data_IF_323708716908
#
_entry.id   IF_323708716908
#
_cell.length_a   1.000
_cell.length_b   1.000
_cell.length_c   1.000
_cell.angle_alpha   90.00
_cell.angle_beta   90.00
_cell.angle_gamma   90.00
#
_symmetry.space_group_name_H-M   'P 1'
#
loop_
_entity.id
_entity.type
_entity.pdbx_description
1 polymer ?
#
# COMPACT_ATOMS: atom_id res chain seq x y z
N UNK A 1 -8.42 -78.90 -1.62
CA UNK A 1 -8.30 -78.00 -0.12
C UNK A 1 -8.47 -77.02 0.34
N UNK A 2 -8.91 -77.39 1.72
CA UNK A 2 -10.21 -76.73 2.37
C UNK A 2 -8.96 -75.62 3.10
N UNK A 3 -9.12 -74.27 2.72
CA UNK A 3 -8.83 -73.20 3.03
C UNK A 3 -9.70 -72.86 4.74
N UNK A 4 -8.97 -73.06 5.79
CA UNK A 4 -9.84 -73.01 6.78
C UNK A 4 -10.51 -71.88 7.20
N UNK A 5 -11.85 -71.32 7.41
CA UNK A 5 -12.33 -70.62 7.80
C UNK A 5 -11.32 -69.41 8.69
N UNK A 6 -11.12 -69.38 9.56
CA UNK A 6 -10.09 -69.19 11.23
C UNK A 6 -8.95 -68.36 10.55
N UNK A 7 -8.09 -68.71 8.99
CA UNK A 7 -7.01 -68.06 8.73
C UNK A 7 -7.66 -66.37 7.76
N UNK A 8 -8.86 -66.38 7.19
CA UNK A 8 -9.27 -65.76 6.16
C UNK A 8 -9.87 -64.74 7.42
N UNK A 9 -10.44 -65.14 8.66
CA UNK A 9 -10.90 -64.12 9.88
C UNK A 9 -9.74 -63.05 10.57
N UNK A 10 -8.27 -64.15 10.81
CA UNK A 10 -7.22 -63.70 11.53
C UNK A 10 -6.43 -63.05 10.68
N UNK A 11 -6.71 -62.59 8.93
CA UNK A 11 -6.16 -62.12 8.12
C UNK A 11 -6.73 -60.61 8.05
N UNK A 12 -8.04 -60.53 8.00
CA UNK A 12 -8.94 -59.75 8.12
C UNK A 12 -9.06 -58.23 9.63
N UNK A 13 -8.40 -59.23 10.70
CA UNK A 13 -8.59 -58.54 11.91
C UNK A 13 -7.00 -57.79 11.83
N UNK A 14 -6.08 -58.12 11.01
CA UNK A 14 -5.08 -57.34 10.58
C UNK A 14 -4.85 -56.29 9.72
N UNK A 15 -5.93 -56.21 9.41
CA UNK A 15 -6.18 -54.85 8.30
C UNK A 15 -7.46 -53.99 9.41
N UNK A 16 -7.85 -54.32 10.36
CA UNK A 16 -8.52 -53.19 11.09
C UNK A 16 -7.16 -52.15 11.88
N UNK A 17 -6.22 -52.68 12.34
CA UNK A 17 -5.48 -51.77 13.25
C UNK A 17 -4.73 -50.90 11.99
N UNK A 18 -5.38 -50.54 11.38
CA UNK A 18 -4.85 -49.36 10.35
C UNK A 18 -4.49 -47.64 11.21
N UNK A 19 -2.95 -47.45 11.63
CA UNK A 19 -3.20 -46.36 12.34
C UNK A 19 -3.53 -45.29 12.13
N UNK A 20 -4.56 -44.90 13.12
CA UNK A 20 -5.11 -43.48 12.72
C UNK A 20 -4.91 -42.23 12.55
N UNK A 21 -3.10 -42.26 12.92
CA UNK A 21 -2.33 -41.27 12.90
C UNK A 21 -1.73 -41.18 11.69
N UNK A 22 -1.44 -42.23 10.90
CA UNK A 22 -0.54 -42.47 9.13
C UNK A 22 -1.41 -41.12 8.48
N UNK A 23 -2.28 -41.11 8.63
CA UNK A 23 -3.09 -39.95 7.56
C UNK A 23 -3.43 -38.18 7.74
N UNK A 24 -2.65 -38.17 9.39
CA UNK A 24 -2.59 -36.72 9.86
C UNK A 24 -1.08 -36.59 9.38
N UNK A 25 -1.41 -35.41 8.39
CA UNK A 25 -0.35 -34.84 7.47
C UNK A 25 -0.07 -33.56 8.72
N UNK A 26 1.17 -33.92 8.83
CA UNK A 26 1.60 -32.56 9.48
C UNK A 26 2.38 -31.92 8.85
N UNK A 27 2.31 -30.56 8.12
CA UNK A 27 2.76 -30.07 7.23
C UNK A 27 4.00 -29.46 8.05
N UNK A 28 5.14 -30.06 7.38
CA UNK A 28 6.61 -29.36 8.22
C UNK A 28 7.23 -28.25 7.30
N UNK A 29 6.17 -27.46 6.42
CA UNK A 29 6.19 -26.68 5.71
C UNK A 29 5.55 -25.09 5.96
N UNK A 30 4.49 -25.19 6.24
CA UNK A 30 3.00 -24.20 6.42
C UNK A 30 2.81 -23.93 7.52
N UNK A 31 2.28 -22.75 8.01
CA UNK A 31 1.44 -22.38 9.44
C UNK A 31 0.24 -22.90 8.70
N UNK A 32 -0.37 -23.73 9.80
CA UNK A 32 -1.83 -24.21 9.67
C UNK A 32 -2.43 -23.44 10.85
N UNK A 33 -3.64 -23.14 10.79
CA UNK A 33 -4.57 -22.68 12.14
C UNK A 33 -4.52 -23.46 13.29
N UNK A 34 -4.33 -24.81 13.50
CA UNK A 34 -4.01 -25.57 14.41
C UNK A 34 -2.34 -25.47 15.10
N UNK A 35 -1.24 -24.85 14.30
CA UNK A 35 -0.14 -25.27 14.68
C UNK A 35 0.05 -24.71 15.79
N UNK A 36 0.23 -25.17 17.11
CA UNK A 36 0.94 -24.25 18.36
C UNK A 36 2.40 -23.88 17.99
N UNK A 37 2.03 -22.52 17.73
CA UNK A 37 3.43 -21.79 18.01
C UNK A 37 3.58 -20.99 18.98
N UNK A 38 5.13 -21.22 19.52
CA UNK A 38 5.85 -20.56 20.81
C UNK A 38 6.59 -20.26 20.78
N UNK A 39 7.69 -19.87 18.98
CA UNK A 39 9.06 -19.00 19.13
C UNK A 39 8.87 -17.76 18.83
N UNK A 40 9.65 -16.31 18.57
CA UNK A 40 9.82 -15.02 18.61
C UNK A 40 9.67 -15.09 17.09
N UNK A 41 10.50 -16.14 16.69
CA UNK A 41 10.64 -16.17 15.07
C UNK A 41 9.23 -16.36 14.25
N UNK A 42 8.25 -17.33 15.22
CA UNK A 42 6.85 -17.58 14.38
C UNK A 42 6.07 -16.15 14.57
N UNK A 43 6.14 -15.44 15.89
CA UNK A 43 5.69 -14.13 15.84
C UNK A 43 5.69 -13.22 14.93
N UNK A 44 6.94 -13.10 15.00
CA UNK A 44 7.76 -12.19 13.42
C UNK A 44 7.06 -12.97 12.49
N UNK A 45 6.72 -14.13 11.92
CA UNK A 45 6.48 -14.45 11.29
C UNK A 45 4.89 -14.03 10.62
N UNK A 46 4.52 -14.55 11.80
CA UNK A 46 2.71 -14.20 11.66
C UNK A 46 2.85 -12.52 11.39
N UNK A 47 3.37 -11.84 11.95
CA UNK A 47 3.42 -10.60 11.70
C UNK A 47 3.82 -10.22 9.96
N UNK A 48 4.61 -10.51 9.80
CA UNK A 48 5.22 -10.15 8.37
C UNK A 48 3.99 -11.01 7.67
N UNK A 49 2.95 -11.92 7.88
CA UNK A 49 2.00 -12.43 6.79
C UNK A 49 1.40 -10.89 6.49
N UNK A 50 0.94 -9.75 7.75
CA UNK A 50 0.42 -8.51 7.78
C UNK A 50 0.61 -7.99 6.35
N UNK A 51 2.24 -7.95 5.77
CA UNK A 51 2.69 -6.89 4.97
C UNK A 51 2.63 -7.48 3.52
N UNK A 52 2.24 -8.81 3.20
CA UNK A 52 2.25 -9.69 2.21
C UNK A 52 1.29 -8.68 0.98
N UNK A 53 0.24 -8.62 1.05
CA UNK A 53 -0.29 -7.44 0.88
C UNK A 53 -0.38 -6.00 0.11
N UNK A 54 0.45 -5.54 1.24
CA UNK A 54 0.74 -3.85 1.18
C UNK A 54 1.03 -3.63 -0.44
N UNK A 55 1.68 -4.65 -0.84
CA UNK A 55 2.13 -3.93 -2.34
C UNK A 55 0.80 -3.84 -2.85
N UNK A 56 -0.05 -4.04 -2.92
CA UNK A 56 -1.40 -3.55 -3.35
C UNK A 56 -1.45 -1.62 -3.77
N UNK A 57 -0.74 -1.42 -2.65
CA UNK A 57 -0.33 0.29 -3.07
C UNK A 57 0.52 0.49 -4.16
N UNK A 58 1.51 -0.38 -4.63
CA UNK A 58 1.98 -0.26 -5.75
C UNK A 58 2.30 -1.40 -6.49
N UNK A 59 1.27 -1.82 -6.83
CA UNK A 59 1.07 -3.39 -7.70
C UNK A 59 1.44 -2.94 -9.18
N UNK A 60 2.03 -3.62 -9.90
CA UNK A 60 2.25 -3.30 -11.51
C UNK A 60 1.28 -5.11 -11.96
N UNK A 61 0.06 -4.36 -12.56
CA UNK A 61 -0.54 -5.59 -13.40
C UNK A 61 0.24 -5.99 -14.68
N UNK A 62 0.07 -7.54 -14.79
CA UNK A 62 1.17 -8.33 -15.44
C UNK A 62 0.32 -8.16 -17.10
N UNK A 63 1.54 -7.68 -17.54
CA UNK A 63 1.30 -7.50 -18.98
C UNK A 63 0.74 -6.61 -19.84
N UNK A 64 1.64 -5.12 -19.06
CA UNK A 64 0.64 -3.74 -19.19
C UNK A 64 0.96 -2.70 -18.61
N UNK A 65 2.12 -2.92 -17.59
CA UNK A 65 3.26 -1.94 -16.86
C UNK A 65 2.34 -1.20 -16.03
N UNK A 66 0.93 -1.35 -16.01
CA UNK A 66 0.41 -0.12 -14.96
C UNK A 66 0.37 -0.55 -13.32
N UNK A 67 0.75 0.69 -12.69
CA UNK A 67 0.39 0.32 -11.43
C UNK A 67 -1.07 0.45 -11.30
N UNK A 68 -1.60 -0.10 -10.21
CA UNK A 68 -3.03 -0.74 -9.82
C UNK A 68 -3.59 0.89 -9.48
N UNK A 69 -2.92 1.42 -8.25
CA UNK A 69 -3.40 2.60 -7.74
C UNK A 69 -3.47 4.04 -8.82
N UNK A 70 -2.17 4.14 -9.32
CA UNK A 70 -2.12 5.19 -9.91
C UNK A 70 -3.16 5.40 -11.59
N UNK A 71 -4.14 4.55 -11.67
CA UNK A 71 -5.24 4.64 -12.32
C UNK A 71 -6.46 5.30 -11.72
N UNK A 72 -6.25 5.76 -10.21
CA UNK A 72 -6.95 6.79 -9.31
C UNK A 72 -6.61 7.93 -9.73
N UNK A 73 -5.65 7.92 -10.61
CA UNK A 73 -5.06 9.49 -11.20
C UNK A 73 -5.70 9.98 -12.01
N UNK A 74 -5.77 9.18 -13.02
CA UNK A 74 -6.79 9.50 -14.30
C UNK A 74 -8.19 9.96 -13.86
N UNK A 75 -8.46 9.26 -12.86
CA UNK A 75 -9.96 9.96 -12.73
C UNK A 75 -9.85 11.50 -11.87
N UNK A 76 -8.24 11.81 -11.71
CA UNK A 76 -8.75 13.49 -11.16
C UNK A 76 -8.54 14.39 -11.97
N UNK A 77 -8.35 13.54 -13.33
CA UNK A 77 -8.42 14.69 -14.58
C UNK A 77 -7.12 15.31 -14.53
N UNK A 78 -5.94 15.00 -13.46
CA UNK A 78 -4.61 15.46 -13.69
C UNK A 78 -3.80 14.73 -14.64
N UNK A 79 -3.82 13.34 -14.88
CA UNK A 79 -3.72 12.52 -14.96
C UNK A 79 -3.67 11.63 -16.44
N UNK A 80 -2.72 11.20 -17.89
CA UNK A 80 -3.21 11.06 -19.26
C UNK A 80 -2.25 9.42 -19.27
N UNK A 81 -2.66 9.07 -20.51
CA UNK A 81 -1.75 8.25 -20.82
C UNK A 81 -1.27 8.56 -21.86
N UNK A 82 -0.27 7.88 -22.62
CA UNK A 82 0.52 7.47 -24.11
C UNK A 82 -0.27 6.40 -24.80
N UNK A 83 -0.56 5.18 -24.03
CA UNK A 83 -1.27 3.94 -24.20
C UNK A 83 -2.77 4.52 -24.55
N UNK A 84 -3.43 3.90 -25.41
CA UNK A 84 -4.53 4.00 -26.21
C UNK A 84 -5.64 2.56 -25.70
N UNK A 85 -4.43 1.71 -24.32
CA UNK A 85 -5.58 0.70 -24.11
C UNK A 85 -7.33 0.93 -23.67
N UNK A 86 -8.41 0.33 -23.70
CA UNK A 86 -9.35 1.08 -23.43
C UNK A 86 -9.62 0.70 -21.60
N UNK A 87 -8.69 -0.01 -21.05
CA UNK A 87 -8.77 -0.01 -20.12
C UNK A 87 -8.34 1.49 -19.12
N UNK A 88 -7.14 1.80 -19.45
CA UNK A 88 -7.18 3.36 -19.17
C UNK A 88 -7.86 4.30 -19.14
N UNK A 89 -8.47 4.30 -20.79
CA UNK A 89 -9.85 5.20 -20.92
C UNK A 89 -11.03 5.07 -20.47
N UNK A 90 -11.34 3.89 -19.35
CA UNK A 90 -12.21 3.75 -18.60
C UNK A 90 -11.78 4.58 -17.55
N UNK A 91 -11.21 4.62 -16.94
CA UNK A 91 -10.68 5.44 -15.71
C UNK A 91 -10.42 6.53 -15.83
N UNK A 92 -10.02 7.28 -17.20
CA UNK A 92 -10.17 8.47 -17.94
C UNK A 92 -11.28 9.20 -17.91
N UNK A 93 -12.15 8.50 -18.77
CA UNK A 93 -13.57 8.90 -19.09
C UNK A 93 -14.58 8.83 -17.68
N UNK A 94 -14.04 8.50 -16.41
CA UNK A 94 -15.10 7.64 -15.46
C UNK A 94 -16.16 6.56 -15.77
N UNK A 95 -15.74 5.92 -16.85
CA UNK A 95 -16.82 4.65 -17.01
C UNK A 95 -16.30 3.35 -16.11
N UNK A 96 -15.70 3.65 -15.19
CA UNK A 96 -15.19 2.01 -14.79
C UNK A 96 -16.20 1.25 -14.41
N UNK A 97 -16.35 0.23 -14.43
CA UNK A 97 -16.85 -0.82 -14.46
C UNK A 97 -16.80 -1.96 -13.27
N UNK A 98 -17.46 -2.70 -12.46
CA UNK A 98 -17.44 -3.66 -11.69
C UNK A 98 -16.41 -4.95 -12.23
N UNK A 99 -16.66 -5.18 -13.51
CA UNK A 99 -15.48 -5.68 -14.46
C UNK A 99 -14.33 -5.54 -14.63
N UNK A 100 -13.55 -4.45 -14.21
CA UNK A 100 -12.18 -3.71 -13.98
C UNK A 100 -11.66 -5.10 -13.44
N UNK A 101 -10.75 -5.59 -14.37
CA UNK A 101 -9.46 -6.21 -13.37
C UNK A 101 -8.74 -5.63 -12.80
N UNK A 102 -8.45 -4.33 -12.87
CA UNK A 102 -8.14 -3.37 -11.94
C UNK A 102 -8.79 -3.01 -10.02
N UNK A 103 -9.76 -3.19 -10.96
CA UNK A 103 -10.81 -2.95 -9.40
C UNK A 103 -11.15 -4.42 -8.38
N UNK A 104 -10.83 -5.55 -9.60
CA UNK A 104 -10.85 -6.94 -8.35
C UNK A 104 -9.64 -7.04 -7.59
N UNK A 105 -8.20 -6.74 -8.69
CA UNK A 105 -7.36 -6.36 -7.77
C UNK A 105 -7.11 -6.03 -6.69
N UNK A 106 -7.70 -4.78 -6.87
CA UNK A 106 -7.99 -3.80 -5.48
C UNK A 106 -8.70 -4.64 -4.57
N UNK A 107 -10.04 -5.12 -4.56
CA UNK A 107 -10.86 -6.18 -3.78
C UNK A 107 -9.76 -7.20 -3.30
N UNK A 108 -9.56 -8.14 -3.66
CA UNK A 108 -8.68 -9.44 -3.72
C UNK A 108 -7.24 -9.14 -2.54
N UNK A 109 -6.63 -8.24 -2.95
CA UNK A 109 -5.15 -8.47 -2.30
C UNK A 109 -5.81 -7.20 -0.54
N UNK A 110 -6.65 -6.83 -0.81
CA UNK A 110 -6.98 -5.92 0.50
C UNK A 110 -7.86 -7.01 1.19
N UNK A 111 -8.73 -7.93 0.79
CA UNK A 111 -9.23 -9.05 1.60
C UNK A 111 -8.25 -9.68 2.23
N UNK A 112 -7.68 -10.47 1.13
CA UNK A 112 -6.43 -11.14 1.14
C UNK A 112 -5.25 -10.84 2.73
N UNK A 113 -5.26 -9.60 2.41
CA UNK A 113 -4.16 -9.00 3.52
C UNK A 113 -4.86 -8.90 4.77
N UNK A 114 -6.29 -8.40 4.84
CA UNK A 114 -7.33 -8.33 5.85
C UNK A 114 -7.44 -9.90 6.59
N UNK A 115 -7.96 -10.79 5.87
CA UNK A 115 -7.57 -12.74 6.20
C UNK A 115 -6.38 -12.49 7.18
N UNK A 116 -4.89 -12.54 6.21
CA UNK A 116 -3.73 -12.57 7.16
C UNK A 116 -3.86 -11.28 8.61
N UNK A 117 -4.26 -10.39 8.18
CA UNK A 117 -4.21 -9.76 9.73
C UNK A 117 -5.02 -10.65 10.92
N UNK A 118 -6.44 -10.66 10.36
CA UNK A 118 -7.25 -11.65 11.45
C UNK A 118 -6.55 -13.01 11.70
N UNK A 119 -5.70 -13.90 10.86
CA UNK A 119 -5.26 -14.65 11.46
C UNK A 119 -4.20 -14.22 12.25
N UNK A 120 -3.46 -13.42 12.04
CA UNK A 120 -1.81 -12.77 12.86
C UNK A 120 -2.23 -12.89 14.43
N UNK A 121 -3.83 -11.64 14.50
CA UNK A 121 -3.98 -11.21 15.64
C UNK A 121 -4.82 -12.52 16.28
N UNK A 122 -5.02 -13.17 16.15
CA UNK A 122 -5.80 -14.36 16.46
C UNK A 122 -4.65 -14.81 16.78
N UNK A 123 -3.73 -15.62 16.43
CA UNK A 123 -2.50 -16.17 16.64
C UNK A 123 -1.33 -15.79 17.48
N UNK A 124 -1.26 -13.86 17.26
CA UNK A 124 -0.32 -13.34 18.68
C UNK A 124 -1.02 -13.47 20.06
N UNK A 125 -2.30 -13.21 19.90
CA UNK A 125 -3.21 -13.26 21.10
C UNK A 125 -3.05 -14.60 22.21
N UNK A 126 -2.34 -16.05 20.93
CA UNK A 126 -1.88 -17.27 21.92
C UNK A 126 -0.83 -17.35 22.64
N UNK A 127 0.08 -16.40 22.22
CA UNK A 127 1.38 -16.54 22.67
C UNK A 127 1.12 -16.30 24.30
N UNK A 128 1.33 -17.49 25.27
CA UNK A 128 2.19 -16.96 26.73
C UNK A 128 3.11 -16.84 27.21
N UNK A 129 4.15 -17.14 26.11
CA UNK A 129 5.73 -17.21 26.31
C UNK A 129 6.42 -16.56 26.43
N UNK A 130 6.34 -15.44 25.65
CA UNK A 130 6.78 -14.52 24.76
C UNK A 130 6.66 -12.66 25.74
N UNK A 131 7.55 -11.97 25.91
CA UNK A 131 7.12 -10.48 26.52
C UNK A 131 6.05 -10.05 26.00
N UNK A 132 4.62 -9.37 26.62
CA UNK A 132 3.88 -8.63 26.34
C UNK A 132 4.13 -7.67 25.56
N UNK A 133 4.98 -6.57 26.10
CA UNK A 133 5.32 -5.37 25.18
C UNK A 133 5.92 -6.25 23.59
N UNK A 134 6.47 -6.97 23.46
CA UNK A 134 6.82 -7.67 22.21
C UNK A 134 5.78 -8.00 21.35
N UNK A 135 4.55 -8.56 21.88
CA UNK A 135 3.26 -9.33 21.64
C UNK A 135 2.68 -7.84 21.06
N UNK A 136 2.79 -7.08 21.84
CA UNK A 136 1.78 -6.05 21.63
C UNK A 136 2.26 -4.89 20.49
N UNK A 137 3.50 -4.99 20.31
CA UNK A 137 3.93 -3.96 19.45
C UNK A 137 3.60 -5.08 18.01
N UNK A 138 3.73 -5.79 17.91
CA UNK A 138 3.17 -7.00 16.33
C UNK A 138 2.02 -6.81 16.32
N UNK A 139 0.68 -6.77 17.85
CA UNK A 139 -0.54 -6.63 17.40
C UNK A 139 -0.65 -5.57 16.97
N UNK A 140 -0.01 -4.47 17.13
CA UNK A 140 0.00 -3.24 16.92
C UNK A 140 0.38 -2.60 15.44
N UNK A 141 1.35 -3.77 14.48
CA UNK A 141 2.04 -3.58 13.18
C UNK A 141 0.62 -4.22 12.41
N UNK A 142 -0.04 -5.38 13.03
CA UNK A 142 -1.01 -5.72 12.19
C UNK A 142 -2.23 -5.66 12.26
N UNK A 143 -2.82 -4.76 13.69
CA UNK A 143 -3.61 -3.94 13.77
C UNK A 143 -3.81 -2.59 12.69
N UNK A 144 -2.82 -1.45 12.38
CA UNK A 144 -2.05 -0.77 11.16
C UNK A 144 -2.34 -0.63 9.97
N UNK A 145 -1.97 -2.38 9.68
CA UNK A 145 -2.08 -2.76 8.50
C UNK A 145 -3.63 -3.31 8.17
N UNK A 146 -4.55 -4.34 8.76
CA UNK A 146 -5.73 -4.26 9.21
C UNK A 146 -6.07 -2.35 8.70
N UNK A 147 -6.35 -1.91 9.27
CA UNK A 147 -6.86 -0.27 9.61
C UNK A 147 -6.52 -0.06 7.98
N UNK A 148 -5.16 -0.02 7.20
CA UNK A 148 -4.57 0.84 6.21
C UNK A 148 -5.65 -0.43 4.95
N UNK A 149 -5.74 -1.62 5.10
CA UNK A 149 -6.58 -2.07 4.23
C UNK A 149 -8.09 -1.80 4.02
N UNK A 150 -8.72 -1.75 5.30
CA UNK A 150 -10.02 -1.37 5.83
C UNK A 150 -10.16 0.19 4.76
N UNK A 151 -9.34 0.84 5.18
CA UNK A 151 -9.26 2.49 5.19
C UNK A 151 -9.16 2.64 3.13
N UNK A 152 -8.77 2.20 2.75
CA UNK A 152 -8.21 1.96 1.88
C UNK A 152 -9.84 1.37 0.30
N UNK A 153 -10.17 0.18 0.62
CA UNK A 153 -11.25 -0.63 1.14
C UNK A 153 -12.52 0.65 1.03
N UNK A 154 -12.92 0.93 1.86
CA UNK A 154 -14.32 1.93 2.28
C UNK A 154 -13.88 3.60 0.95
N UNK A 155 -12.85 3.95 1.14
CA UNK A 155 -12.59 5.30 -0.09
C UNK A 155 -12.91 4.66 -1.42
N UNK A 156 -12.99 3.32 -1.84
CA UNK A 156 -12.40 2.95 -3.20
C UNK A 156 -13.83 2.59 -3.51
N UNK A 157 -14.34 1.81 -3.02
CA UNK A 157 -15.69 0.90 -2.68
C UNK A 157 -16.90 1.61 -2.00
N UNK A 158 -17.23 2.68 -0.81
CA UNK A 158 -17.98 2.60 0.08
C UNK A 158 -18.40 1.38 0.78
N UNK A 159 -19.36 1.09 1.10
CA UNK A 159 -19.81 -0.28 1.81
C UNK A 159 -19.28 -1.23 1.19
N UNK A 160 -18.47 -1.94 2.27
CA UNK A 160 -17.58 -3.16 2.23
C UNK A 160 -18.11 -4.05 3.16
N UNK A 161 -17.86 -5.61 2.86
CA UNK A 161 -17.87 -6.65 4.16
C UNK A 161 -17.06 -6.47 5.48
N UNK A 162 -17.60 -6.16 6.68
CA UNK A 162 -16.81 -6.30 7.70
C UNK A 162 -16.05 -7.80 8.31
N UNK A 163 -15.28 -8.19 8.04
CA UNK A 163 -14.52 -9.16 8.68
C UNK A 163 -13.54 -9.03 9.43
N UNK A 164 -13.58 -9.52 10.19
CA UNK A 164 -12.69 -8.74 11.70
C UNK A 164 -11.87 -10.74 12.30
N UNK A 165 -12.51 -11.61 11.80
CA UNK A 165 -12.09 -13.07 12.15
C UNK A 165 -11.79 -13.60 11.02
N UNK A 166 -11.39 -14.87 11.39
CA UNK A 166 -10.73 -15.99 10.72
C UNK A 166 -12.13 -16.79 10.33
N UNK A 167 -12.02 -16.67 8.82
CA UNK A 167 -13.37 -17.40 8.43
C UNK A 167 -12.82 -18.88 7.75
N UNK A 168 -13.27 -19.95 9.04
CA UNK A 168 -13.17 -21.19 8.57
C UNK A 168 -14.12 -22.09 7.64
N UNK A 169 -15.46 -21.93 7.80
CA UNK A 169 -16.36 -22.54 7.12
C UNK A 169 -17.36 -21.82 5.50
N UNK A 170 -17.48 -22.16 4.44
CA UNK A 170 -17.80 -22.04 3.64
C UNK A 170 -19.33 -20.60 3.65
N UNK A 171 -19.90 -21.07 4.77
CA UNK A 171 -21.44 -20.43 5.00
C UNK A 171 -20.76 -18.84 5.57
N UNK A 172 -19.88 -18.61 6.04
CA UNK A 172 -18.98 -17.61 6.86
C UNK A 172 -18.70 -16.56 5.90
N UNK A 173 -18.61 -17.20 4.60
CA UNK A 173 -17.90 -16.02 3.08
C UNK A 173 -18.64 -15.20 2.10
N UNK A 174 -20.21 -15.59 2.73
CA UNK A 174 -21.25 -14.83 2.09
C UNK A 174 -21.91 -13.49 3.70
N UNK A 175 -20.75 -12.34 3.61
CA UNK A 175 -21.19 -11.27 4.12
C UNK A 175 -21.79 -10.71 3.54
N UNK A 176 -22.43 -9.93 4.19
CA UNK A 176 -22.91 -8.53 3.22
C UNK A 176 -22.44 -7.11 3.65
N UNK A 177 -22.50 -6.28 3.00
CA UNK A 177 -21.65 -5.42 3.21
C UNK A 177 -22.19 -4.41 4.43
N UNK A 178 -20.92 -3.70 5.02
CA UNK A 178 -21.74 -2.74 6.05
C UNK A 178 -21.64 -1.82 5.70
N UNK A 179 -22.21 -0.83 6.36
CA UNK A 179 -22.25 0.79 5.79
C UNK A 179 -20.16 1.51 6.15
N UNK A 180 -20.27 2.11 5.38
CA UNK A 180 -18.94 3.43 5.60
C UNK A 180 -18.77 2.93 7.16
N UNK A 181 -19.72 4.22 7.64
CA UNK A 181 -19.34 4.35 9.18
C UNK A 181 -19.19 3.46 10.37
N UNK A 182 -20.07 2.50 10.11
CA UNK A 182 -19.44 1.01 10.86
C UNK A 182 -18.32 0.86 10.79
N UNK A 183 -17.32 0.71 9.44
CA UNK A 183 -16.21 0.16 9.28
C UNK A 183 -15.23 1.21 9.89
N UNK A 184 -15.37 2.60 9.82
CA UNK A 184 -14.91 3.23 10.58
C UNK A 184 -14.64 3.24 11.83
N UNK A 185 -15.77 3.39 12.30
CA UNK A 185 -16.33 3.24 13.91
C UNK A 185 -15.42 1.91 14.92
N UNK A 186 -15.94 0.48 14.23
CA UNK A 186 -15.62 -0.97 14.77
C UNK A 186 -14.21 -1.43 14.61
N UNK A 187 -13.68 -0.72 12.97
CA UNK A 187 -12.98 -1.45 12.80
C UNK A 187 -10.90 -0.48 12.77
N UNK A 188 -11.40 0.51 11.82
CA UNK A 188 -10.27 1.27 11.34
C UNK A 188 -9.75 1.89 12.78
N UNK A 189 -10.63 2.77 13.22
CA UNK A 189 -10.91 3.95 14.26
C UNK A 189 -9.98 2.51 15.78
N UNK A 190 -10.58 1.95 15.76
CA UNK A 190 -10.38 1.12 17.15
C UNK A 190 -8.93 0.70 16.96
N UNK A 191 -8.69 -0.28 15.99
CA UNK A 191 -7.62 -0.64 15.51
C UNK A 191 -6.31 0.28 15.91
N UNK A 192 -6.28 1.40 15.34
CA UNK A 192 -5.45 2.28 15.33
C UNK A 192 -5.13 3.33 16.08
N UNK A 193 -6.38 3.13 17.25
CA UNK A 193 -6.20 3.87 19.07
C UNK A 193 -5.81 2.42 19.47
N UNK A 194 -5.73 1.52 19.51
CA UNK A 194 -5.05 0.20 20.30
C UNK A 194 -3.98 0.04 19.82
N UNK A 195 -3.34 0.68 18.47
CA UNK A 195 -1.93 0.54 18.20
C UNK A 195 -1.36 1.58 18.62
N UNK A 196 -2.00 2.58 18.52
CA UNK A 196 -1.50 4.07 19.24
C UNK A 196 -1.06 3.65 21.11
N UNK A 197 -1.94 2.82 21.85
CA UNK A 197 -0.99 2.27 22.92
C UNK A 197 -0.24 1.43 23.30
N UNK A 198 0.97 1.17 21.83
CA UNK A 198 1.56 0.21 22.02
C UNK A 198 3.14 1.06 22.07
N UNK A 199 3.98 0.14 22.54
CA UNK A 199 5.42 0.56 22.91
C UNK A 199 6.35 0.61 21.51
N UNK A 200 5.31 1.02 19.98
CA UNK A 200 6.32 1.34 18.69
C UNK A 200 7.70 2.47 19.02
N UNK A 201 8.19 2.08 18.43
CA UNK A 201 8.81 3.04 18.31
C UNK A 201 8.06 4.49 17.53
N UNK A 202 8.93 5.38 17.87
CA UNK A 202 8.17 6.92 16.56
C UNK A 202 8.46 6.78 15.44
N UNK A 203 9.98 6.46 15.33
CA UNK A 203 10.30 6.11 13.63
C UNK A 203 10.98 5.34 13.40
N UNK A 204 10.75 4.09 12.25
CA UNK A 204 11.63 3.45 12.16
C UNK A 204 12.18 3.46 10.48
N UNK A 205 13.38 2.62 10.98
CA UNK A 205 14.42 2.85 9.63
C UNK A 205 14.49 1.31 8.77
N UNK A 206 14.02 0.43 8.85
CA UNK A 206 13.90 -1.05 8.69
C UNK A 206 12.30 -0.96 8.11
N UNK A 207 11.44 -0.20 7.55
CA UNK A 207 10.40 0.01 6.64
C UNK A 207 8.85 -0.63 7.52
N UNK A 208 9.08 -1.25 9.18
CA UNK A 208 8.15 -1.45 9.78
C UNK A 208 7.53 -0.21 10.10
N UNK A 209 5.92 -0.65 10.66
CA UNK A 209 5.04 0.42 11.40
C UNK A 209 6.19 1.12 12.36
N UNK A 210 5.76 1.93 12.27
CA UNK A 210 6.15 2.96 13.70
C UNK A 210 4.91 3.95 14.32
N UNK A 211 5.25 4.62 15.43
CA UNK A 211 4.17 5.33 16.21
C UNK A 211 3.92 6.34 15.32
N UNK A 212 4.91 7.02 14.79
CA UNK A 212 4.66 8.11 13.61
C UNK A 212 3.74 7.44 12.46
N UNK A 213 3.80 6.11 11.96
CA UNK A 213 3.12 5.98 11.20
C UNK A 213 2.04 5.35 11.45
N UNK A 214 1.44 5.44 12.12
CA UNK A 214 0.09 5.41 13.11
C UNK A 214 -0.71 6.49 13.69
N UNK A 215 0.25 8.00 14.11
CA UNK A 215 -0.82 8.45 14.08
C UNK A 215 -0.89 9.60 12.91
N UNK A 216 0.06 9.17 12.12
CA UNK A 216 -0.16 9.65 10.30
C UNK A 216 -1.20 9.03 10.18
N UNK A 217 -1.83 7.72 9.86
CA UNK A 217 -2.59 6.88 9.21
C UNK A 217 -3.99 7.93 10.09
N UNK A 218 -3.80 7.42 12.01
CA UNK A 218 -4.76 7.74 12.69
C UNK A 218 -5.28 9.79 11.86
N UNK A 219 -4.55 10.34 11.60
CA UNK A 219 -4.54 12.26 11.35
C UNK A 219 -5.64 12.17 9.94
N UNK A 220 -4.95 11.06 8.54
CA UNK A 220 -5.96 11.40 7.84
C UNK A 220 -7.10 10.32 7.52
N UNK A 221 -7.28 9.24 8.70
CA UNK A 221 -8.44 8.33 8.73
C UNK A 221 -9.66 10.23 9.50
N UNK A 222 -8.78 10.39 10.53
CA UNK A 222 -10.05 11.30 10.83
C UNK A 222 -10.44 12.46 10.18
N UNK A 223 -8.95 13.28 9.46
CA UNK A 223 -9.70 14.23 8.41
C UNK A 223 -10.91 14.02 7.16
N UNK A 224 -10.36 12.27 6.56
CA UNK A 224 -11.08 11.83 5.95
C UNK A 224 -12.90 11.58 6.06
N UNK A 225 -12.86 11.70 7.83
CA UNK A 225 -13.99 11.32 8.26
C UNK A 225 -14.76 12.87 8.85
N UNK A 226 -13.71 13.72 8.87
CA UNK A 226 -14.19 15.06 9.04
C UNK A 226 -14.94 15.59 8.16
N UNK A 227 -14.46 15.55 7.17
CA UNK A 227 -15.00 15.63 5.38
C UNK A 227 -15.90 14.43 4.80
N UNK A 228 -16.21 14.75 3.50
CA UNK A 228 -17.39 13.84 2.92
C UNK A 228 -16.47 12.46 2.64
N UNK A 229 -17.20 11.29 2.89
CA UNK A 229 -19.14 11.11 2.61
C UNK A 229 -19.51 11.83 4.15
N UNK A 230 -18.60 10.96 5.85
CA UNK A 230 -19.36 11.11 6.34
C UNK A 230 -19.65 12.60 7.06
N UNK A 231 -19.00 13.56 7.39
CA UNK A 231 -19.28 14.96 7.46
C UNK A 231 -19.13 14.88 9.45
N UNK A 232 -18.65 14.05 9.69
CA UNK A 232 -18.09 14.24 11.03
C UNK A 232 -17.82 15.07 11.46
N UNK A 233 -17.00 16.19 10.54
CA UNK A 233 -17.25 17.84 11.29
C UNK A 233 -16.13 18.02 12.27
N UNK A 234 -16.14 19.56 13.61
CA UNK A 234 -14.93 20.11 13.42
C UNK A 234 -14.67 19.21 14.97
N UNK A 235 -15.17 18.02 15.59
CA UNK A 235 -14.35 17.11 16.55
C UNK A 235 -13.50 16.10 15.48
N UNK A 236 -13.90 16.00 14.21
CA UNK A 236 -12.81 15.20 13.93
C UNK A 236 -11.90 15.94 13.39
N UNK A 237 -11.93 16.72 13.03
CA UNK A 237 -10.60 18.01 12.52
C UNK A 237 -9.85 18.27 13.43
N UNK A 238 -10.66 18.24 14.84
CA UNK A 238 -9.76 18.44 15.86
C UNK A 238 -8.53 17.00 16.46
N UNK A 239 -9.49 16.04 16.05
CA UNK A 239 -8.28 14.89 16.63
C UNK A 239 -7.43 14.71 15.10
N UNK A 240 -8.08 14.87 14.06
CA UNK A 240 -6.85 14.92 13.09
C UNK A 240 -5.39 15.66 13.47
N UNK A 241 -5.99 17.05 13.56
CA UNK A 241 -5.01 18.29 13.67
C UNK A 241 -3.52 17.57 15.05
N UNK A 242 -4.73 17.48 16.05
CA UNK A 242 -4.15 16.43 17.22
C UNK A 242 -2.84 15.78 16.96
N UNK A 243 -2.96 14.67 16.44
CA UNK A 243 -2.23 13.63 15.87
C UNK A 243 -1.17 13.73 14.36
N UNK A 244 -1.42 14.49 13.98
CA UNK A 244 -0.81 15.65 13.31
C UNK A 244 0.48 16.41 13.31
N UNK A 245 -0.01 17.10 15.01
CA UNK A 245 0.87 18.06 15.48
C UNK A 245 1.53 17.04 16.37
N UNK A 246 1.74 16.17 17.12
CA UNK A 246 2.03 14.89 17.79
C UNK A 246 3.50 14.66 16.99
N UNK A 247 2.89 14.15 15.20
CA UNK A 247 4.27 13.64 14.54
C UNK A 247 5.24 15.31 13.81
N UNK A 248 4.64 16.43 14.12
CA UNK A 248 5.37 17.29 14.11
C UNK A 248 6.59 17.08 15.22
N UNK A 249 5.73 17.30 16.56
CA UNK A 249 6.73 17.86 17.38
C UNK A 249 7.51 16.72 17.80
N UNK A 250 7.24 15.79 17.31
CA UNK A 250 8.28 14.44 17.85
C UNK A 250 10.23 14.76 17.25
N UNK A 251 9.55 15.40 16.11
CA UNK A 251 11.44 16.02 15.70
C UNK A 251 11.89 14.99 15.04
N UNK A 252 10.94 13.70 14.90
CA UNK A 252 11.93 12.73 14.52
C UNK A 252 11.85 12.36 12.92
N UNK A 253 10.90 13.28 12.18
CA UNK A 253 10.88 13.44 10.72
C UNK A 253 11.38 15.02 10.22
N UNK A 254 11.92 14.78 9.08
CA UNK A 254 12.21 16.39 7.90
C UNK A 254 12.32 16.23 6.90
N UNK A 255 12.18 17.23 6.38
CA UNK A 255 11.73 17.54 4.75
C UNK A 255 13.41 17.76 4.01
N UNK A 256 13.09 16.93 3.32
CA UNK A 256 14.45 16.85 2.59
C UNK A 256 14.80 18.23 1.97
N UNK A 257 15.96 18.41 2.00
CA UNK A 257 16.18 20.24 1.26
C UNK A 257 16.23 20.12 -0.37
N UNK A 258 15.98 18.97 -0.53
CA UNK A 258 16.07 18.74 -2.50
C UNK A 258 15.16 17.93 -2.97
N UNK A 259 14.93 17.83 -4.00
CA UNK A 259 13.97 16.48 -4.71
C UNK A 259 14.47 15.57 -4.98
N UNK A 260 15.91 15.42 -4.80
CA UNK A 260 16.32 14.35 -5.43
C UNK A 260 16.50 13.14 -4.88
N UNK A 261 16.42 13.74 -3.43
CA UNK A 261 16.42 13.20 -1.92
C UNK A 261 14.99 11.65 -2.26
N UNK A 262 14.25 12.15 -2.83
CA UNK A 262 12.88 11.71 -2.98
C UNK A 262 12.71 10.30 -3.79
N UNK A 263 13.59 10.08 -4.76
CA UNK A 263 13.85 9.38 -5.64
C UNK A 263 15.09 8.39 -5.28
N UNK A 264 15.80 8.35 -4.38
CA UNK A 264 17.09 8.14 -4.31
C UNK A 264 17.10 6.44 -3.13
N UNK A 265 17.25 5.11 -3.50
CA UNK A 265 16.67 4.14 -2.89
C UNK A 265 18.07 4.47 -1.52
N UNK A 266 18.62 4.83 -1.54
CA UNK A 266 19.50 5.27 -0.22
C UNK A 266 19.11 6.09 1.02
N UNK A 267 17.51 6.69 0.20
CA UNK A 267 17.01 7.84 1.15
C UNK A 267 15.91 6.58 2.23
N UNK A 268 15.55 5.66 1.20
CA UNK A 268 14.26 4.69 2.04
C UNK A 268 14.43 5.01 3.67
N UNK A 269 13.16 4.69 4.03
CA UNK A 269 12.94 5.00 5.31
C UNK A 269 13.39 6.12 5.89
N UNK A 270 13.84 6.91 5.30
CA UNK A 270 14.78 8.22 5.90
C UNK A 270 14.40 9.42 6.28
N UNK A 271 14.59 10.64 6.67
CA UNK A 271 14.19 12.20 6.54
C UNK A 271 12.84 12.26 6.76
N UNK A 272 11.96 12.57 5.36
CA UNK A 272 10.31 13.22 5.46
C UNK A 272 9.51 11.79 5.51
N UNK A 273 10.16 10.37 5.26
CA UNK A 273 9.52 9.30 4.78
C UNK A 273 8.57 8.84 6.36
N UNK A 274 7.83 8.71 6.59
CA UNK A 274 7.00 7.57 7.24
C UNK A 274 6.59 6.45 7.35
N UNK A 275 5.78 6.03 6.25
CA UNK A 275 5.95 4.86 5.72
C UNK A 275 5.92 4.31 4.35
N UNK A 276 6.97 3.49 4.15
CA UNK A 276 6.54 3.06 2.57
C UNK A 276 6.46 1.61 2.85
N UNK A 277 5.87 1.47 1.61
CA UNK A 277 5.75 -0.54 1.10
C UNK A 277 7.94 -0.37 0.52
N UNK A 278 8.13 -1.56 0.96
CA UNK A 278 9.38 -2.38 1.19
C UNK A 278 9.55 -3.19 -0.53
N UNK A 279 10.53 -2.65 -1.34
CA UNK A 279 11.24 -3.27 -2.40
C UNK A 279 12.38 -3.20 -2.55
N UNK A 280 13.15 -4.42 -3.09
CA UNK A 280 14.04 -4.78 -3.06
C UNK A 280 14.31 -5.90 -4.36
N UNK A 281 15.63 -5.40 -4.86
CA UNK A 281 16.17 -6.40 -6.30
C UNK A 281 16.26 -7.43 -6.01
N UNK A 282 17.18 -7.98 -5.02
CA UNK A 282 16.95 -9.70 -4.75
C UNK A 282 15.73 -9.99 -4.54
N UNK A 283 14.37 -9.65 -3.94
CA UNK A 283 13.47 -10.13 -3.88
C UNK A 283 12.01 -9.69 -4.15
N UNK A 284 11.71 -8.80 -4.34
CA UNK A 284 10.64 -7.95 -4.71
C UNK A 284 10.85 -5.97 -5.25
N UNK A 285 11.22 -6.05 -6.35
CA UNK A 285 11.81 -4.77 -7.33
C UNK A 285 10.91 -3.93 -7.65
N UNK A 286 10.67 -2.59 -7.35
CA UNK A 286 9.94 -1.96 -7.99
C UNK A 286 9.89 -1.36 -9.61
N UNK A 287 8.58 -1.95 -10.17
CA UNK A 287 8.85 -1.41 -11.70
C UNK A 287 7.87 -0.25 -11.71
N UNK A 288 7.54 0.22 -11.15
CA UNK A 288 6.91 1.37 -11.43
C UNK A 288 7.57 2.62 -11.88
N UNK A 289 9.34 2.43 -12.20
CA UNK A 289 9.89 3.81 -12.98
C UNK A 289 9.51 3.38 -14.17
N UNK A 290 9.16 2.71 -14.75
CA UNK A 290 8.59 1.96 -16.73
C UNK A 290 7.41 2.85 -17.21
N UNK A 291 6.72 3.10 -16.02
CA UNK A 291 5.51 3.80 -16.24
C UNK A 291 5.47 5.25 -16.62
N UNK A 292 6.28 5.95 -16.01
CA UNK A 292 6.48 7.53 -15.90
C UNK A 292 7.33 7.47 -16.58
N UNK A 293 7.80 6.49 -17.54
CA UNK A 293 8.96 7.65 -19.08
C UNK A 293 7.62 7.59 -20.72
N UNK A 294 8.02 8.09 -21.43
CA UNK A 294 7.36 8.14 -22.35
C UNK A 294 7.65 6.95 -23.21
N UNK A 295 6.36 6.39 -23.73
CA UNK A 295 6.13 5.61 -24.31
C UNK A 295 7.39 5.13 -25.64
N UNK A 296 7.98 4.20 -25.54
CA UNK A 296 9.19 3.72 -26.15
C UNK A 296 10.50 4.84 -26.75
N UNK A 297 10.60 5.80 -25.46
CA UNK A 297 11.74 6.60 -25.84
C UNK A 297 13.36 6.44 -25.76
N UNK A 298 13.49 5.11 -25.47
CA UNK A 298 14.85 4.59 -25.11
C UNK A 298 15.42 5.74 -24.37
N UNK A 299 14.64 6.20 -23.63
CA UNK A 299 15.32 6.69 -21.93
C UNK A 299 15.87 5.88 -20.73
N UNK A 300 15.03 4.34 -21.32
CA UNK A 300 15.75 3.57 -20.30
C UNK A 300 16.58 2.62 -21.31
N UNK A 301 17.71 2.27 -20.60
CA UNK A 301 18.58 1.21 -21.63
C UNK A 301 17.64 -0.04 -21.31
N UNK A 302 16.86 0.03 -21.02
CA UNK A 302 15.85 -1.60 -20.77
C UNK A 302 14.42 -1.26 -21.94
N UNK A 303 13.97 -1.93 -22.95
CA UNK A 303 13.04 -1.63 -23.83
C UNK A 303 11.85 -1.55 -23.64
N UNK A 304 11.26 -1.19 -22.07
CA UNK A 304 10.17 -1.59 -21.51
C UNK A 304 9.42 -0.26 -20.66
N UNK A 305 9.35 0.83 -21.44
CA UNK A 305 8.86 2.17 -21.67
C UNK A 305 7.11 2.42 -22.08
N UNK A 306 6.45 2.55 -21.20
CA UNK A 306 4.92 2.42 -21.05
C UNK A 306 4.11 3.79 -20.88
N UNK A 307 4.78 4.78 -20.80
CA UNK A 307 3.90 5.90 -20.70
C UNK A 307 2.55 5.74 -20.25
N UNK A 308 2.61 5.36 -19.25
CA UNK A 308 1.07 4.69 -18.82
C UNK A 308 0.45 6.12 -17.86
N UNK A 309 1.27 6.71 -17.14
CA UNK A 309 0.94 7.90 -16.30
C UNK A 309 1.86 8.78 -16.49
N UNK A 310 1.12 9.80 -17.14
CA UNK A 310 2.18 11.34 -17.82
C UNK A 310 0.90 12.57 -16.87
N UNK A 311 1.42 13.52 -16.19
CA UNK A 311 0.78 14.84 -16.04
C UNK A 311 -0.03 15.20 -17.11
N UNK A 312 -1.32 16.06 -17.17
CA UNK A 312 -1.53 16.92 -18.08
C UNK A 312 -1.21 17.88 -18.28
N UNK A 313 -0.65 18.46 -19.18
CA UNK A 313 0.27 19.77 -19.49
C UNK A 313 -0.97 21.22 -18.46
N UNK A 314 -2.17 21.30 -18.67
CA UNK A 314 -2.79 21.86 -17.73
C UNK A 314 -2.67 22.05 -16.30
N UNK A 315 -2.60 20.57 -15.87
CA UNK A 315 -1.79 20.16 -14.30
C UNK A 315 -0.66 20.90 -13.99
N UNK A 316 -0.23 20.57 -15.12
CA UNK A 316 1.58 21.53 -14.70
C UNK A 316 1.44 22.70 -14.70
N UNK A 317 0.85 23.32 -15.55
CA UNK A 317 0.68 24.78 -16.01
C UNK A 317 0.08 25.44 -14.63
N UNK A 318 -0.86 24.65 -13.91
CA UNK A 318 -1.78 25.46 -13.15
C UNK A 318 -0.47 25.19 -11.83
N UNK A 319 0.66 25.34 -11.43
CA UNK A 319 1.51 25.58 -10.41
C UNK A 319 2.01 27.47 -11.08
N UNK A 320 1.85 27.64 -8.94
CA UNK A 320 2.16 28.96 -9.60
C UNK A 320 4.15 29.05 -9.84
N UNK A 321 3.51 30.53 -10.36
CA UNK A 321 5.28 31.00 -10.96
C UNK A 321 5.71 30.81 -10.17
N UNK A 322 7.36 30.06 -10.20
CA UNK A 322 8.37 29.71 -9.35
C UNK A 322 8.22 28.84 -8.18
N UNK A 323 6.97 27.66 -8.46
CA UNK A 323 6.95 26.79 -7.74
C UNK A 323 8.18 25.78 -8.21
N UNK A 324 9.44 25.53 -7.04
CA UNK A 324 10.69 24.48 -7.71
C UNK A 324 10.18 23.35 -8.21
N UNK A 325 8.73 22.60 -7.90
CA UNK A 325 8.36 21.29 -8.30
C UNK A 325 8.26 21.38 -9.99
N UNK A 326 7.89 22.62 -10.65
CA UNK A 326 8.07 22.86 -12.37
C UNK A 326 9.01 22.86 -12.66
N UNK A 327 10.28 22.96 -12.37
CA UNK A 327 11.43 23.21 -12.56
C UNK A 327 12.21 22.27 -13.28
N UNK A 328 12.83 21.92 -14.30
CA UNK A 328 13.30 21.15 -15.06
C UNK A 328 14.42 20.23 -14.21
N UNK A 329 13.35 18.34 -14.04
CA UNK A 329 13.85 17.04 -13.38
C UNK A 329 13.84 17.52 -11.61
N UNK A 330 12.75 18.53 -11.35
CA UNK A 330 12.56 18.05 -9.65
C UNK A 330 11.15 17.29 -10.20
N UNK A 331 10.22 17.46 -10.30
CA UNK A 331 8.94 16.79 -10.15
C UNK A 331 8.42 16.71 -11.42
N UNK A 332 8.88 16.98 -12.87
CA UNK A 332 8.58 16.76 -14.00
C UNK A 332 9.91 16.99 -14.94
N UNK A 333 10.03 16.56 -15.94
CA UNK A 333 10.86 16.67 -17.18
C UNK A 333 10.03 16.54 -18.30
N UNK A 334 11.13 17.84 -19.29
CA UNK A 334 10.61 17.70 -20.74
C UNK A 334 11.62 17.25 -21.95
N UNK A 335 12.85 17.16 -21.25
CA UNK A 335 13.79 16.81 -22.05
C UNK A 335 15.06 15.82 -21.47
N UNK A 336 15.09 15.13 -22.36
CA UNK A 336 16.38 13.96 -21.75
C UNK A 336 17.10 13.68 -22.67
N UNK A 337 18.47 13.05 -22.42
CA UNK A 337 19.78 12.58 -23.22
C UNK A 337 19.34 10.93 -23.26
N UNK A 338 18.81 10.27 -24.33
CA UNK A 338 18.35 8.75 -24.20
C UNK A 338 19.63 7.79 -24.08
N UNK A 339 19.29 7.11 -23.73
CA UNK A 339 19.97 5.22 -24.69
C UNK A 339 19.78 4.97 -25.65
N UNK A 340 20.69 4.50 -26.29
CA UNK A 340 20.62 4.02 -27.95
C UNK A 340 19.36 3.22 -27.74
N UNK A 341 18.59 3.36 -28.29
CA UNK A 341 17.63 2.07 -27.77
C UNK A 341 17.61 0.82 -29.25
N UNK A 342 17.32 -0.43 -28.28
CA UNK A 342 17.33 -1.73 -29.23
C UNK A 342 16.64 -1.89 -30.55
N UNK A 343 15.82 -0.60 -30.19
CA UNK A 343 14.80 -0.58 -31.60
C UNK A 343 15.08 0.23 -32.61
N UNK A 344 16.00 1.27 -32.25
CA UNK A 344 16.71 1.81 -33.17
C UNK A 344 17.96 1.50 -33.42
N UNK A 345 18.30 0.71 -34.03
CA UNK A 345 20.07 0.03 -34.60
C UNK A 345 20.21 1.02 -35.10
N UNK A 346 21.22 1.41 -34.85
CA UNK A 346 22.15 3.06 -35.50
C UNK A 346 22.12 4.34 -35.12
N UNK A 347 21.68 4.63 -34.16
CA UNK A 347 21.90 5.53 -33.18
C UNK A 347 22.86 6.02 -32.41
N UNK A 348 24.06 6.15 -33.23
CA UNK A 348 25.40 6.00 -32.15
C UNK A 348 26.07 6.79 -31.16
N UNK A 349 24.90 8.23 -30.89
CA UNK A 349 25.11 8.88 -29.77
C UNK A 349 23.79 9.53 -28.82
N UNK A 350 24.23 9.72 -27.93
CA UNK A 350 22.64 9.95 -26.86
C UNK A 350 22.43 11.21 -27.42
N UNK A 351 21.41 11.24 -28.27
CA UNK A 351 20.77 12.52 -28.16
C UNK A 351 20.43 13.11 -27.65
N UNK A 352 20.17 15.05 -27.14
CA UNK A 352 19.36 15.38 -26.34
C UNK A 352 18.18 15.36 -26.91
N UNK A 353 17.06 14.95 -26.35
CA UNK A 353 15.58 14.46 -26.95
C UNK A 353 14.34 16.20 -26.25
N UNK A 354 14.04 16.59 -26.86
CA UNK A 354 12.58 17.67 -26.84
C UNK A 354 11.81 16.45 -26.66
N UNK A 355 10.89 15.92 -25.58
CA UNK A 355 10.11 14.79 -25.24
C UNK A 355 8.61 15.58 -26.12
N UNK A 356 8.42 16.70 -25.98
CA UNK A 356 7.11 17.68 -26.51
C UNK A 356 6.04 17.17 -25.17
N UNK A 357 6.13 17.20 -24.34
CA UNK A 357 5.44 17.00 -23.22
C UNK A 357 6.03 16.96 -21.64
N UNK A 358 5.46 17.18 -20.83
CA UNK A 358 5.74 16.63 -19.30
C UNK A 358 5.85 15.37 -18.83
N UNK A 359 6.66 14.95 -18.40
CA UNK A 359 6.80 13.46 -17.65
C UNK A 359 7.25 13.73 -16.14
N UNK A 360 6.72 12.58 -15.84
CA UNK A 360 7.08 12.55 -14.37
C UNK A 360 8.92 12.07 -13.81
N UNK A 361 9.39 12.47 -12.84
CA UNK A 361 10.55 12.97 -12.86
C UNK A 361 10.74 12.31 -10.96
N UNK A 362 9.75 12.65 -10.36
CA UNK A 362 9.40 12.53 -9.11
C UNK A 362 9.84 11.02 -8.49
N UNK A 363 10.15 10.16 -9.46
CA UNK A 363 10.14 8.86 -9.24
C UNK A 363 11.02 8.37 -9.88
N UNK A 364 11.82 8.86 -10.68
CA UNK A 364 12.76 8.70 -11.30
C UNK A 364 14.25 8.16 -10.98
N UNK A 365 14.37 6.82 -10.76
CA UNK A 365 15.69 5.97 -10.44
C UNK A 365 16.84 5.77 -11.78
N UNK A 366 17.69 6.98 -11.55
CA UNK A 366 18.51 6.98 -12.71
C UNK A 366 19.96 5.29 -12.43
N UNK A 367 19.91 4.92 -11.68
CA UNK A 367 20.05 3.78 -11.54
C UNK A 367 19.41 2.51 -12.11
N UNK A 368 18.05 2.47 -10.96
CA UNK A 368 17.16 0.95 -12.62
C UNK A 368 16.97 1.49 -14.08
N UNK A 369 16.89 2.61 -14.38
CA UNK A 369 16.89 3.35 -15.71
C UNK A 369 18.09 2.79 -16.47
N UNK A 370 19.23 3.60 -16.33
CA UNK A 370 20.82 2.86 -17.20
C UNK A 370 20.98 1.33 -16.71
N UNK A 371 20.33 0.33 -16.20
CA UNK A 371 20.27 -1.18 -15.78
C UNK A 371 19.42 -1.72 -16.15
N UNK A 372 18.53 -2.06 -15.57
CA UNK A 372 17.51 -2.92 -15.52
C UNK A 372 16.03 -2.92 -15.14
N UNK A 373 15.58 -1.55 -15.08
CA UNK A 373 14.32 -0.57 -14.50
C UNK A 373 13.96 -1.60 -13.55
N UNK A 374 14.62 -2.07 -12.73
CA UNK A 374 13.50 -2.68 -11.48
C UNK A 374 14.83 -1.72 -10.72
N UNK A 375 13.75 -0.91 -9.72
CA UNK A 375 14.42 -0.20 -8.54
C UNK A 375 14.36 -1.03 -6.79
N UNK A 376 15.22 -0.65 -6.19
CA UNK A 376 14.92 -0.97 -4.73
C UNK A 376 13.77 0.41 -4.08
N UNK A 377 13.66 1.41 -5.13
CA UNK A 377 12.94 2.81 -4.58
C UNK A 377 11.74 2.29 -3.98
N UNK A 378 10.98 2.52 -2.52
CA UNK A 378 10.39 2.43 -2.03
C UNK A 378 9.09 2.82 -2.10
N UNK A 379 7.52 2.53 -1.97
CA UNK A 379 7.10 3.59 -2.08
C UNK A 379 5.93 4.02 -1.02
N UNK A 380 6.03 5.60 -1.03
CA UNK A 380 5.49 6.05 -0.51
C UNK A 380 4.04 6.12 -0.14
N UNK A 381 3.58 5.92 1.62
CA UNK A 381 2.32 5.66 1.98
C UNK A 381 2.20 7.19 2.70
N UNK A 382 2.91 7.71 3.19
CA UNK A 382 2.79 8.82 4.07
C UNK A 382 4.37 8.88 3.99
N UNK A 383 4.37 10.49 4.03
CA UNK A 383 5.56 11.31 4.75
C UNK A 383 5.30 12.77 4.85
N UNK A 384 6.23 13.23 5.66
CA UNK A 384 5.78 14.31 6.38
C UNK A 384 4.92 15.72 5.93
N UNK A 385 5.31 15.84 4.85
CA UNK A 385 4.82 16.83 3.92
C UNK A 385 3.21 16.42 3.54
N UNK A 386 2.64 15.35 4.59
CA UNK A 386 1.32 15.38 4.03
C UNK A 386 0.95 14.83 5.32
N UNK A 387 1.30 14.89 6.47
CA UNK A 387 0.99 15.21 7.72
C UNK A 387 0.82 16.78 7.92
N UNK A 388 1.86 17.55 7.23
CA UNK A 388 2.28 18.60 7.60
C UNK A 388 1.10 20.05 6.58
N UNK A 389 0.60 19.17 5.61
CA UNK A 389 -0.33 19.17 4.99
C UNK A 389 -2.31 19.35 5.70
N UNK A 390 -2.14 17.98 6.24
CA UNK A 390 -3.53 17.54 7.11
C UNK A 390 -3.40 18.53 8.26
N UNK A 391 -2.50 18.90 8.95
CA UNK A 391 -2.40 20.03 9.84
C UNK A 391 -3.03 21.13 9.08
N UNK A 392 -2.54 21.98 8.21
CA UNK A 392 -3.07 22.79 7.70
C UNK A 392 -4.11 22.95 7.76
N UNK A 393 -4.94 22.39 6.82
CA UNK A 393 -6.22 21.51 6.30
C UNK A 393 -6.98 21.72 7.89
N UNK A 394 -6.47 20.77 8.61
CA UNK A 394 -7.49 20.86 10.01
C UNK A 394 -7.75 22.51 10.66
N UNK A 395 -6.60 22.71 10.62
CA UNK A 395 -6.43 24.39 11.10
C UNK A 395 -7.72 25.54 10.15
N UNK A 396 -7.68 25.18 9.49
CA UNK A 396 -8.71 25.97 8.48
C UNK A 396 -10.06 26.08 8.73
N UNK A 397 -10.15 24.30 9.36
CA UNK A 397 -11.85 24.20 9.28
C UNK A 397 -12.14 23.88 11.42
N UNK A 398 -10.61 24.17 12.02
CA UNK A 398 -10.81 24.64 13.44
C UNK A 398 -10.81 26.02 14.32
N UNK A 399 -10.20 27.39 13.75
CA UNK A 399 -10.25 28.01 13.81
C UNK A 399 -11.77 29.12 13.63
N UNK A 400 -11.72 30.14 14.61
CA UNK A 400 -12.85 30.66 14.60
C UNK A 400 -12.77 31.64 13.04
N UNK A 401 -11.62 32.12 13.12
CA UNK A 401 -11.43 32.33 11.42
C UNK A 401 -12.74 31.72 10.17
N UNK A 402 -13.17 30.63 10.50
CA UNK A 402 -13.76 30.08 9.37
C UNK A 402 -14.90 30.12 9.03
N UNK A 403 -15.15 31.07 10.45
CA UNK A 403 -17.00 31.15 10.79
C UNK A 403 -17.08 32.36 10.39
N UNK A 404 -16.24 33.43 10.66
CA UNK A 404 -15.95 34.49 10.15
C UNK A 404 -16.38 35.06 8.65
N UNK A 405 -15.63 34.33 7.89
CA UNK A 405 -15.01 34.74 6.22
C UNK A 405 -16.39 34.44 5.25
N UNK A 406 -17.80 33.46 5.59
CA UNK A 406 -18.92 32.66 5.03
C UNK A 406 -20.03 34.16 5.51
N UNK A 407 -19.78 35.31 5.76
CA UNK A 407 -21.00 36.06 5.62
C UNK A 407 -21.33 37.00 4.22
N UNK A 408 -21.68 35.99 3.10
CA UNK A 408 -22.18 36.24 1.62
C UNK A 408 -23.40 37.04 2.06
N UNK A 409 -23.87 38.34 2.30
CA UNK A 409 -25.05 38.42 1.69
C UNK A 409 -25.35 38.63 0.18
#
# INVERSE_FOLDING_TARGET
MKINKIYIVSLCALFLSSCNNFLDEQPTGTMTTDSKLTSKESALALTNSAYLKNTVFNKMTPGWGCNTILLLEYMTGKATSENSQSNYKDFQDLLVSDRSLYIEDWWQDCYAGIANCNLALQKLGEFENLDASLINGYMAEVKFMRALYYFYLVRIFGDVPKITTVQSELGELQVSRAPVKEIYDEIIIPDLLEAEQSDLAFSDHTGRVSMGAVKALLADVYLTYAGYPLQGGKSYYAESAKRSLEVIKSNEYTLFTDYESLRLPSQNNKGEFIYQVQFSLNKRHNESVRIFLPSRSGISAYDLEYGSLIPTKEFVESFEKGDKRTEEKQYFFTNYKGHPSKFSPGAAELEFMDLNGYYIYKFFDQVAIDNTAKSDLNWSVYRYTDVLLMYADCLLYTSDAADEGLGVD
#
